data_IF_094367622430
#
_entry.id   IF_094367622430
#
_cell.length_a   1.000
_cell.length_b   1.000
_cell.length_c   1.000
_cell.angle_alpha   90.00
_cell.angle_beta   90.00
_cell.angle_gamma   90.00
#
_symmetry.space_group_name_H-M   'P 1'
#
loop_
_entity.id
_entity.type
_entity.pdbx_description
1 polymer ?
#
# COMPACT_ATOMS: atom_id res chain seq x y z
N UNK A 1 31.14 -34.66 -7.40
CA UNK A 1 31.37 -32.90 -6.43
C UNK A 1 32.54 -32.53 -6.13
N UNK A 2 32.89 -31.72 -6.11
CA UNK A 2 33.83 -30.61 -5.79
C UNK A 2 33.74 -29.74 -4.61
N UNK A 3 32.28 -29.68 -4.04
CA UNK A 3 32.18 -28.91 -2.31
C UNK A 3 33.18 -29.00 -1.60
N UNK A 4 33.40 -27.36 -1.22
CA UNK A 4 34.26 -27.77 0.03
C UNK A 4 36.18 -27.73 -0.28
N UNK A 5 35.65 -27.82 -1.68
CA UNK A 5 37.22 -28.41 -2.08
C UNK A 5 38.79 -27.64 -1.40
N UNK A 6 38.70 -26.17 -1.17
CA UNK A 6 39.62 -25.31 -0.74
C UNK A 6 39.10 -25.37 0.61
N UNK A 7 38.51 -25.62 1.25
CA UNK A 7 38.71 -24.96 2.81
C UNK A 7 39.48 -25.43 3.50
N UNK A 8 40.11 -24.65 4.40
CA UNK A 8 41.59 -24.75 4.81
C UNK A 8 40.66 -24.68 6.26
N UNK A 9 40.64 -23.80 6.69
CA UNK A 9 40.23 -23.85 8.75
C UNK A 9 38.38 -23.43 8.84
N UNK A 10 37.78 -23.07 7.78
CA UNK A 10 36.65 -23.06 8.20
C UNK A 10 36.08 -23.99 8.41
N UNK A 11 35.43 -23.99 9.75
CA UNK A 11 34.34 -24.90 10.43
C UNK A 11 32.61 -24.38 10.26
N UNK A 12 31.93 -25.50 10.72
CA UNK A 12 30.38 -25.73 11.25
C UNK A 12 30.06 -25.26 9.00
N UNK A 13 30.08 -25.66 8.37
CA UNK A 13 29.97 -25.33 7.06
C UNK A 13 29.39 -26.35 6.24
N UNK A 14 27.80 -26.13 5.88
CA UNK A 14 27.19 -27.09 5.15
C UNK A 14 27.00 -26.94 3.69
N UNK A 15 27.33 -27.79 2.40
CA UNK A 15 27.79 -27.99 1.39
C UNK A 15 27.22 -29.08 0.31
N UNK A 16 25.96 -28.63 -0.20
CA UNK A 16 25.49 -29.68 -0.94
C UNK A 16 25.32 -29.23 -2.45
N UNK A 17 25.80 -29.83 -3.33
CA UNK A 17 25.81 -29.47 -4.95
C UNK A 17 27.30 -29.38 -5.47
N UNK A 18 27.16 -29.57 -7.35
CA UNK A 18 28.31 -29.22 -7.44
C UNK A 18 28.91 -28.13 -7.56
N UNK A 19 30.51 -27.59 -7.41
CA UNK A 19 30.98 -26.79 -6.33
C UNK A 19 30.36 -25.68 -5.57
N UNK A 20 29.63 -26.04 -4.94
CA UNK A 20 29.07 -25.41 -3.72
C UNK A 20 30.21 -25.25 -2.60
N UNK A 21 30.36 -24.11 -2.16
CA UNK A 21 31.72 -23.34 -1.58
C UNK A 21 32.81 -23.73 -1.89
N UNK A 22 33.22 -24.28 -2.99
CA UNK A 22 34.05 -24.86 -3.59
C UNK A 22 35.37 -24.37 -3.23
N UNK A 23 35.48 -22.50 -3.13
CA UNK A 23 36.92 -21.89 -2.37
C UNK A 23 36.61 -21.05 -1.06
N UNK A 24 36.04 -21.67 -0.53
CA UNK A 24 35.68 -21.12 0.69
C UNK A 24 37.62 -22.04 1.63
N UNK A 25 37.64 -20.62 1.99
CA UNK A 25 39.25 -21.14 2.91
C UNK A 25 39.16 -21.02 4.45
N UNK A 26 38.70 -19.57 4.97
CA UNK A 26 37.94 -19.56 6.32
C UNK A 26 36.91 -19.22 6.65
N UNK A 27 36.39 -19.11 6.08
CA UNK A 27 34.66 -18.51 6.17
C UNK A 27 33.75 -19.73 7.04
N UNK A 28 32.87 -19.07 8.21
CA UNK A 28 32.55 -20.74 8.98
C UNK A 28 30.93 -20.31 9.12
N UNK A 29 30.23 -21.42 9.24
CA UNK A 29 28.66 -21.31 9.69
C UNK A 29 28.15 -20.94 8.41
N UNK A 30 28.69 -21.17 7.27
CA UNK A 30 28.15 -20.94 6.12
C UNK A 30 27.19 -22.53 5.29
N UNK A 31 25.63 -22.48 5.20
CA UNK A 31 25.12 -23.32 4.58
C UNK A 31 24.68 -22.98 3.11
N UNK A 32 25.25 -23.72 2.27
CA UNK A 32 25.13 -23.64 0.83
C UNK A 32 24.64 -24.95 0.31
N UNK A 33 23.46 -24.87 -0.85
CA UNK A 33 22.60 -25.94 -1.14
C UNK A 33 22.29 -25.66 -2.51
N UNK A 34 22.90 -25.86 -3.43
CA UNK A 34 22.58 -25.94 -4.94
C UNK A 34 24.20 -26.22 -5.69
N UNK A 35 24.01 -26.14 -6.94
CA UNK A 35 25.40 -25.87 -7.93
C UNK A 35 26.33 -24.61 -8.09
N UNK A 36 27.19 -24.43 -7.89
CA UNK A 36 27.86 -23.44 -7.21
C UNK A 36 27.34 -22.55 -6.16
N UNK A 37 26.49 -22.91 -5.63
CA UNK A 37 26.06 -22.08 -3.87
C UNK A 37 26.60 -21.71 -3.41
N UNK A 38 27.33 -20.41 -3.42
CA UNK A 38 28.11 -19.70 -2.71
C UNK A 38 29.83 -20.06 -2.86
N UNK A 39 30.06 -20.21 -4.14
CA UNK A 39 31.18 -20.98 -4.92
C UNK A 39 32.48 -19.87 -4.25
N UNK A 40 32.36 -18.73 -4.68
CA UNK A 40 33.76 -18.08 -4.34
C UNK A 40 34.10 -17.58 -3.11
N UNK A 41 33.36 -18.19 -2.28
CA UNK A 41 33.58 -17.03 -1.08
C UNK A 41 35.08 -17.82 -0.34
N UNK A 42 35.56 -17.09 0.50
CA UNK A 42 36.70 -16.86 0.67
C UNK A 42 37.08 -16.98 2.39
N UNK A 43 35.88 -15.89 3.03
CA UNK A 43 36.15 -15.48 4.31
C UNK A 43 34.96 -15.32 5.23
N UNK A 44 33.49 -15.12 4.08
CA UNK A 44 32.29 -14.78 4.41
C UNK A 44 31.59 -15.61 5.30
N UNK A 45 31.21 -15.17 6.79
CA UNK A 45 30.91 -16.12 7.95
C UNK A 45 29.02 -16.30 7.43
N UNK A 46 28.53 -17.23 8.21
CA UNK A 46 27.04 -17.38 8.53
C UNK A 46 26.18 -17.08 7.82
N UNK A 47 26.41 -17.49 6.02
CA UNK A 47 25.50 -16.72 4.72
C UNK A 47 24.70 -18.50 5.20
N UNK A 48 23.39 -18.19 4.26
CA UNK A 48 22.85 -19.13 3.74
C UNK A 48 22.58 -19.23 1.98
N UNK A 49 22.89 -19.99 1.58
CA UNK A 49 22.60 -19.84 0.32
C UNK A 49 22.16 -21.29 -0.55
N UNK A 50 20.50 -20.85 -0.91
CA UNK A 50 19.94 -22.06 -1.47
C UNK A 50 19.60 -21.80 -3.17
N UNK A 51 20.23 -22.49 -3.91
CA UNK A 51 19.82 -22.16 -5.42
C UNK A 51 20.70 -22.30 -6.26
N UNK A 52 20.58 -22.50 -7.58
CA UNK A 52 21.59 -22.25 -8.63
C UNK A 52 22.42 -21.27 -8.51
N UNK A 53 23.79 -20.78 -8.65
CA UNK A 53 24.43 -19.78 -8.64
C UNK A 53 24.03 -18.56 -7.38
N UNK A 54 23.10 -19.23 -6.17
CA UNK A 54 22.66 -18.33 -5.29
C UNK A 54 24.51 -17.84 -4.61
N UNK A 55 24.23 -16.54 -4.29
CA UNK A 55 25.22 -15.88 -4.04
C UNK A 55 27.00 -16.30 -4.22
N UNK A 56 27.17 -17.21 -5.60
CA UNK A 56 28.01 -17.61 -6.18
C UNK A 56 29.29 -17.00 -5.81
N UNK A 57 29.62 -15.54 -6.21
CA UNK A 57 30.45 -14.46 -5.99
C UNK A 57 30.94 -13.62 -5.01
N UNK A 58 29.81 -14.17 -3.84
CA UNK A 58 30.57 -13.59 -2.47
C UNK A 58 32.10 -13.80 -2.35
N UNK A 59 32.23 -13.09 -1.37
CA UNK A 59 33.76 -12.98 -1.40
C UNK A 59 34.33 -13.35 0.23
N UNK A 60 33.75 -11.78 0.80
CA UNK A 60 34.20 -11.44 2.39
C UNK A 60 32.97 -11.63 2.63
N UNK A 61 31.45 -11.33 2.49
CA UNK A 61 30.20 -11.03 2.68
C UNK A 61 29.70 -12.20 3.94
N UNK A 62 29.33 -11.15 4.72
CA UNK A 62 28.64 -11.94 5.73
C UNK A 62 27.40 -12.00 6.00
N UNK A 63 26.56 -12.89 6.82
CA UNK A 63 25.34 -12.96 7.15
C UNK A 63 24.29 -12.80 6.42
N UNK A 64 24.44 -12.76 4.71
CA UNK A 64 23.75 -13.03 3.85
C UNK A 64 22.84 -14.51 3.48
N UNK A 65 21.50 -14.15 3.58
CA UNK A 65 20.24 -15.40 2.93
C UNK A 65 20.05 -14.86 1.02
N UNK A 66 20.45 -15.67 0.84
CA UNK A 66 19.93 -15.98 -0.39
C UNK A 66 18.94 -17.33 -0.49
N UNK A 67 18.09 -17.00 -1.40
CA UNK A 67 17.26 -18.59 -1.71
C UNK A 67 16.52 -18.35 -2.78
N UNK A 68 17.16 -18.43 -3.88
CA UNK A 68 16.44 -18.64 -5.51
C UNK A 68 17.26 -18.97 -6.54
N UNK A 69 17.48 -18.90 -7.53
CA UNK A 69 18.38 -19.34 -9.03
C UNK A 69 18.79 -17.42 -9.21
N UNK A 70 20.10 -17.81 -9.32
CA UNK A 70 21.01 -16.62 -9.40
C UNK A 70 20.23 -15.55 -8.33
N UNK A 71 20.27 -15.80 -7.22
CA UNK A 71 19.40 -14.76 -5.80
C UNK A 71 20.85 -14.41 -5.33
N UNK A 72 21.00 -13.32 -5.21
CA UNK A 72 21.98 -12.25 -4.89
C UNK A 72 23.51 -12.74 -5.42
N UNK A 73 23.69 -12.83 -6.80
CA UNK A 73 24.76 -13.89 -7.17
C UNK A 73 26.04 -13.10 -6.98
N UNK A 74 26.27 -11.51 -7.00
CA UNK A 74 27.40 -10.75 -7.51
C UNK A 74 27.74 -10.08 -6.35
N UNK A 75 26.88 -10.71 -5.34
CA UNK A 75 27.70 -10.13 -3.80
C UNK A 75 29.18 -10.44 -3.84
N UNK A 76 29.45 -9.84 -3.61
CA UNK A 76 31.16 -9.73 -3.31
C UNK A 76 31.66 -9.40 -1.69
N UNK A 77 30.59 -8.60 -0.87
CA UNK A 77 30.90 -7.87 0.32
C UNK A 77 30.43 -7.40 1.22
N UNK A 78 29.04 -7.31 0.27
CA UNK A 78 28.05 -6.54 0.97
C UNK A 78 27.14 -7.91 2.37
N UNK A 79 26.72 -7.59 3.13
CA UNK A 79 26.65 -7.95 4.70
C UNK A 79 25.23 -7.81 4.98
N UNK A 80 24.57 -8.88 5.67
CA UNK A 80 23.01 -8.68 6.60
C UNK A 80 21.84 -8.25 5.49
N UNK A 81 22.44 -9.16 4.28
CA UNK A 81 21.19 -8.98 3.26
C UNK A 81 19.63 -10.04 3.12
N UNK A 82 19.00 -10.49 3.41
CA UNK A 82 17.92 -11.20 2.98
C UNK A 82 17.18 -11.28 1.48
N UNK A 83 17.84 -12.28 0.69
CA UNK A 83 17.30 -12.40 -1.19
C UNK A 83 16.54 -13.27 -0.98
N UNK A 84 14.99 -13.76 -1.48
CA UNK A 84 14.58 -14.19 -1.75
C UNK A 84 13.75 -14.38 -3.60
N UNK A 85 13.76 -14.98 -4.30
CA UNK A 85 13.57 -15.03 -5.37
C UNK A 85 14.09 -15.50 -6.55
N UNK A 86 13.76 -15.38 -7.58
CA UNK A 86 14.50 -15.61 -8.77
C UNK A 86 15.20 -14.56 -9.02
N UNK A 87 16.44 -14.34 -9.69
CA UNK A 87 17.26 -13.15 -9.49
C UNK A 87 17.01 -12.21 -8.63
N UNK A 88 16.49 -12.23 -7.74
CA UNK A 88 16.30 -10.98 -6.55
C UNK A 88 17.69 -10.53 -5.99
N UNK A 89 18.17 -9.39 -5.72
CA UNK A 89 19.30 -8.81 -6.17
C UNK A 89 20.64 -9.55 -6.22
N UNK A 90 20.35 -9.75 -7.72
CA UNK A 90 21.34 -10.41 -8.30
C UNK A 90 22.61 -9.80 -8.35
N UNK A 91 22.75 -8.44 -8.83
CA UNK A 91 24.02 -7.72 -8.97
C UNK A 91 24.10 -6.84 -8.12
N UNK A 92 23.76 -6.94 -7.02
CA UNK A 92 24.45 -6.68 -5.78
C UNK A 92 26.27 -6.91 -5.18
N UNK A 93 26.87 -5.74 -5.00
CA UNK A 93 28.23 -6.23 -4.61
C UNK A 93 28.41 -5.96 -3.59
N UNK A 94 27.90 -4.79 -3.21
CA UNK A 94 28.64 -4.00 -1.97
C UNK A 94 27.55 -3.67 -0.86
N UNK A 95 26.00 -3.55 -0.95
CA UNK A 95 25.00 -2.95 -0.96
C UNK A 95 24.73 -4.37 0.32
N UNK A 96 24.43 -3.31 1.76
CA UNK A 96 23.97 -4.33 3.17
C UNK A 96 22.60 -3.38 3.53
N UNK A 97 22.24 -4.48 4.26
CA UNK A 97 20.60 -4.47 5.36
C UNK A 97 19.59 -4.80 4.47
N UNK A 98 19.80 -4.77 2.98
CA UNK A 98 18.52 -4.92 1.98
C UNK A 98 17.56 -6.63 2.35
N UNK A 99 16.58 -6.10 1.96
CA UNK A 99 15.74 -7.23 2.36
C UNK A 99 14.94 -7.24 0.92
N UNK A 100 15.18 -8.41 0.39
CA UNK A 100 14.48 -8.74 -1.54
C UNK A 100 13.83 -9.41 -1.33
N UNK A 101 12.14 -9.89 -1.94
CA UNK A 101 11.57 -10.96 -1.60
C UNK A 101 11.20 -10.39 -3.31
N UNK A 102 11.12 -11.38 -3.96
CA UNK A 102 10.36 -11.65 -5.65
C UNK A 102 11.58 -11.67 -6.55
N UNK A 103 10.19 -11.95 -7.98
CA UNK A 103 11.19 -12.57 -8.56
C UNK A 103 11.66 -11.01 -9.11
N UNK A 104 13.05 -11.01 -9.50
CA UNK A 104 13.96 -9.81 -10.00
C UNK A 104 13.72 -8.58 -9.19
N UNK A 105 13.13 -8.74 -7.77
CA UNK A 105 13.45 -7.47 -6.54
C UNK A 105 14.82 -7.11 -6.20
N UNK A 106 15.04 -5.99 -6.46
CA UNK A 106 16.29 -5.01 -6.20
C UNK A 106 17.13 -5.63 -6.97
N UNK A 107 17.26 -6.39 -8.67
CA UNK A 107 18.00 -7.08 -9.02
C UNK A 107 19.01 -6.42 -9.63
N UNK A 108 19.00 -4.72 -9.85
CA UNK A 108 20.24 -4.31 -10.41
C UNK A 108 21.03 -3.34 -9.15
N UNK A 109 20.86 -3.43 -7.91
CA UNK A 109 21.49 -2.79 -6.60
C UNK A 109 22.71 -3.20 -7.10
N UNK A 110 23.51 -2.32 -6.96
CA UNK A 110 25.62 -2.29 -6.72
C UNK A 110 26.17 -2.24 -5.31
N UNK A 111 25.42 -1.00 -4.70
CA UNK A 111 25.69 -0.55 -3.28
C UNK A 111 24.56 0.12 -2.72
N UNK A 112 23.64 0.31 -2.82
CA UNK A 112 22.37 0.79 -2.05
C UNK A 112 21.93 -0.39 -0.94
N UNK A 113 21.82 0.24 0.15
CA UNK A 113 21.70 -0.29 1.64
C UNK A 113 20.35 0.07 2.38
N UNK A 114 19.98 -0.76 2.93
CA UNK A 114 19.34 -0.39 3.68
C UNK A 114 17.55 -0.50 3.10
N UNK A 115 17.35 -1.14 2.21
CA UNK A 115 16.21 -1.55 1.26
C UNK A 115 15.37 -2.15 1.50
N UNK A 116 14.08 -2.35 1.56
CA UNK A 116 13.43 -3.07 1.69
C UNK A 116 12.36 -3.53 0.35
N UNK A 117 12.64 -4.32 -0.39
CA UNK A 117 11.64 -4.65 -1.88
C UNK A 117 10.98 -5.80 -1.85
N UNK A 118 9.92 -6.11 -1.56
CA UNK A 118 8.68 -7.09 -1.60
C UNK A 118 7.89 -7.17 -3.11
N UNK A 119 8.00 -8.01 -4.21
CA UNK A 119 7.02 -7.91 -5.22
C UNK A 119 8.11 -8.43 -6.10
N UNK A 120 7.30 -8.40 -7.30
CA UNK A 120 7.51 -9.36 -8.41
C UNK A 120 8.93 -7.89 -8.94
N UNK A 121 9.85 -7.24 -9.49
CA UNK A 121 11.14 -6.37 -9.80
C UNK A 121 10.37 -4.86 -9.05
N UNK A 122 10.18 -5.13 -8.06
CA UNK A 122 9.79 -3.87 -6.87
C UNK A 122 11.52 -3.62 -6.61
N UNK A 123 11.90 -2.20 -7.28
CA UNK A 123 12.95 -1.39 -6.88
C UNK A 123 14.04 -2.42 -8.08
N UNK A 124 13.69 -3.13 -9.02
CA UNK A 124 14.18 -3.73 -9.98
C UNK A 124 15.71 -2.87 -10.52
N UNK A 125 15.78 -1.34 -10.55
CA UNK A 125 16.50 -0.89 -11.59
C UNK A 125 16.73 -0.15 -10.54
N UNK A 126 16.83 -0.39 -8.99
CA UNK A 126 17.86 0.33 -8.44
C UNK A 126 19.39 -0.08 -8.09
N UNK A 127 20.45 1.35 -8.33
CA UNK A 127 21.86 1.04 -8.21
C UNK A 127 22.73 1.37 -7.03
N UNK A 128 22.30 2.97 -6.54
CA UNK A 128 23.04 3.22 -5.49
C UNK A 128 21.74 3.61 -4.28
N UNK A 129 20.70 3.99 -4.55
CA UNK A 129 19.64 4.51 -4.17
C UNK A 129 19.65 3.60 -2.47
N UNK A 130 18.92 4.42 -1.23
CA UNK A 130 19.53 3.48 -0.23
C UNK A 130 18.10 4.41 0.88
N UNK A 131 18.27 3.36 1.70
CA UNK A 131 16.99 3.64 2.44
C UNK A 131 14.86 3.88 1.94
N UNK A 132 15.36 2.70 1.38
CA UNK A 132 14.20 2.77 0.37
C UNK A 132 13.08 1.48 0.99
N UNK A 133 11.33 1.70 0.88
CA UNK A 133 10.54 0.13 1.12
C UNK A 133 9.70 0.67 -0.19
N UNK A 134 9.69 -0.37 -0.41
CA UNK A 134 8.90 -0.83 -2.08
C UNK A 134 8.01 -2.10 -2.03
N UNK A 135 7.00 -1.73 -1.58
CA UNK A 135 6.21 -3.47 -1.37
C UNK A 135 4.56 -2.99 -2.42
N UNK A 136 5.33 -4.35 -3.40
CA UNK A 136 3.97 -4.59 -4.68
C UNK A 136 4.68 -4.58 -5.72
N UNK A 137 4.28 -4.95 -6.95
CA UNK A 137 4.56 -5.73 -7.90
C UNK A 137 5.08 -4.03 -8.32
N UNK A 138 6.24 -4.22 -9.19
CA UNK A 138 6.80 -2.73 -9.84
C UNK A 138 6.66 -1.25 -8.85
N UNK A 139 6.75 -1.83 -7.44
CA UNK A 139 6.91 -0.68 -6.73
C UNK A 139 8.46 0.07 -6.87
N UNK A 140 8.73 1.21 -6.95
CA UNK A 140 9.76 1.80 -7.63
C UNK A 140 10.67 1.26 -8.71
N UNK A 141 9.70 0.54 -9.79
CA UNK A 141 10.27 -0.14 -10.59
C UNK A 141 11.86 0.92 -11.11
N UNK A 142 11.45 1.84 -11.88
CA UNK A 142 12.88 2.43 -12.34
C UNK A 142 13.76 3.36 -11.35
N UNK A 143 13.49 3.46 -9.98
CA UNK A 143 14.61 3.85 -9.27
C UNK A 143 16.06 3.46 -9.11
N UNK A 144 16.91 4.73 -9.63
CA UNK A 144 18.10 3.90 -10.04
C UNK A 144 19.03 4.56 -8.60
N UNK A 145 18.86 5.95 -7.78
CA UNK A 145 19.40 6.35 -6.97
C UNK A 145 18.61 7.11 -5.77
N UNK A 146 17.37 7.42 -5.83
CA UNK A 146 16.74 8.08 -5.24
C UNK A 146 16.82 7.28 -3.71
N UNK A 147 16.25 7.55 -3.09
CA UNK A 147 16.31 7.45 -1.27
C UNK A 147 15.54 7.49 -0.24
N UNK A 148 15.00 7.12 0.37
CA UNK A 148 14.33 7.58 1.88
C UNK A 148 12.59 7.47 1.00
N UNK A 149 12.30 6.81 0.17
CA UNK A 149 11.49 6.44 -0.75
C UNK A 149 10.19 5.57 0.07
N UNK A 150 9.29 6.03 0.44
CA UNK A 150 8.50 4.71 1.07
C UNK A 150 7.27 4.39 -0.32
N UNK A 151 6.76 3.24 -0.84
CA UNK A 151 6.20 2.96 -1.86
C UNK A 151 5.41 1.68 -1.81
N UNK A 152 4.33 1.64 -1.25
CA UNK A 152 3.49 0.46 -0.70
C UNK A 152 2.25 0.71 -1.86
N UNK A 153 1.83 -0.47 -2.76
CA UNK A 153 1.08 -1.14 -4.03
C UNK A 153 1.55 -1.08 -5.57
N UNK A 154 0.95 -1.70 -6.51
CA UNK A 154 1.61 -2.17 -7.46
C UNK A 154 1.75 -0.89 -8.29
N UNK A 155 2.71 -0.45 -8.86
CA UNK A 155 3.85 0.35 -9.54
C UNK A 155 3.43 1.98 -8.86
N UNK A 156 3.82 1.82 -7.42
CA UNK A 156 3.94 3.03 -6.55
C UNK A 156 4.75 3.61 -7.27
N UNK A 157 5.03 4.97 -7.27
CA UNK A 157 6.60 5.63 -7.94
C UNK A 157 7.77 4.70 -8.71
N UNK A 158 6.84 3.82 -9.73
CA UNK A 158 7.10 3.18 -10.83
C UNK A 158 8.15 3.78 -11.63
N UNK A 159 8.11 4.98 -11.58
CA UNK A 159 8.89 5.89 -12.73
C UNK A 159 9.95 7.03 -12.05
N UNK A 160 9.66 6.58 -10.22
CA UNK A 160 10.59 8.06 -9.93
C UNK A 160 11.86 7.54 -9.54
N UNK A 161 12.50 8.88 -9.66
CA UNK A 161 14.05 8.50 -9.36
C UNK A 161 14.18 9.53 -7.99
N UNK A 162 13.66 10.56 -7.52
CA UNK A 162 13.49 11.59 -6.59
C UNK A 162 13.87 10.92 -4.78
N UNK A 163 13.81 11.88 -4.10
CA UNK A 163 14.16 11.24 -2.87
C UNK A 163 12.52 11.84 -2.05
N UNK A 164 12.69 11.25 -0.86
CA UNK A 164 11.94 11.26 0.33
C UNK A 164 10.56 11.65 0.13
N UNK A 165 9.84 10.34 -1.20
CA UNK A 165 8.49 10.44 -1.75
C UNK A 165 8.01 9.32 -0.78
N UNK A 166 6.74 9.63 -0.50
CA UNK A 166 5.50 8.48 0.11
C UNK A 166 5.06 8.72 -0.76
N UNK A 167 4.25 7.00 -1.29
CA UNK A 167 3.26 6.65 -2.02
C UNK A 167 2.75 5.20 -1.64
N UNK A 168 1.52 5.48 -1.85
CA UNK A 168 0.88 4.59 -0.74
C UNK A 168 -0.36 4.34 -1.66
N UNK A 169 -0.68 3.68 -2.55
CA UNK A 169 -1.96 3.54 -3.28
C UNK A 169 -1.49 2.67 -4.54
N UNK A 170 -2.15 1.94 -5.67
CA UNK A 170 -1.82 1.81 -7.03
C UNK A 170 -1.75 2.82 -8.01
N UNK A 171 -0.06 2.64 -8.13
CA UNK A 171 0.11 3.90 -9.14
C UNK A 171 0.12 5.13 -8.77
N UNK A 172 0.44 5.34 -7.43
CA UNK A 172 0.37 6.33 -6.89
C UNK A 172 1.92 7.18 -6.78
N UNK A 173 2.11 8.30 -7.35
CA UNK A 173 3.11 9.04 -7.72
C UNK A 173 3.99 8.41 -8.98
N UNK A 174 2.61 7.98 -10.30
CA UNK A 174 3.32 6.93 -11.43
C UNK A 174 4.28 7.56 -11.73
N UNK A 175 4.31 8.51 -12.64
CA UNK A 175 5.07 9.46 -13.82
C UNK A 175 6.01 10.47 -13.32
N UNK A 176 6.10 10.36 -11.65
CA UNK A 176 7.07 11.58 -11.48
C UNK A 176 8.61 10.90 -11.44
N UNK A 177 9.43 11.67 -12.42
CA UNK A 177 10.74 10.99 -12.73
C UNK A 177 11.66 11.78 -11.62
N UNK A 178 11.87 12.74 -11.24
CA UNK A 178 12.50 13.95 -10.55
C UNK A 178 12.07 14.15 -9.48
N UNK A 179 10.58 14.77 -9.08
CA UNK A 179 10.31 15.53 -7.84
C UNK A 179 10.65 14.92 -6.53
N UNK A 180 10.69 15.42 -5.34
CA UNK A 180 11.12 14.95 -4.53
C UNK A 180 10.16 15.64 -3.54
N UNK A 181 10.12 14.58 -2.18
CA UNK A 181 9.39 15.48 -1.00
C UNK A 181 7.95 15.35 -1.19
N UNK A 182 7.34 14.35 -2.02
CA UNK A 182 6.05 14.23 -2.51
C UNK A 182 5.37 13.39 -1.50
N UNK A 183 3.98 13.60 -1.16
CA UNK A 183 3.11 12.39 -0.23
C UNK A 183 2.39 12.51 -0.99
N UNK A 184 1.43 11.04 -1.81
CA UNK A 184 0.70 10.44 -2.41
C UNK A 184 -0.07 9.32 -1.69
N UNK A 185 -1.54 9.82 -1.69
CA UNK A 185 -2.37 8.74 -0.45
C UNK A 185 -3.68 8.36 -1.59
N UNK A 186 -3.53 7.05 -2.28
CA UNK A 186 -4.12 6.61 -2.58
C UNK A 186 -4.62 6.29 -4.13
N UNK A 187 -5.89 5.75 -4.63
CA UNK A 187 -5.61 4.70 -6.04
C UNK A 187 -5.35 6.15 -6.88
N UNK A 188 -4.11 5.97 -7.11
CA UNK A 188 -3.49 6.95 -8.65
C UNK A 188 -3.37 8.30 -8.12
N UNK A 189 -3.43 8.46 -6.80
CA UNK A 189 -2.96 9.80 -6.24
C UNK A 189 -1.71 10.66 -6.96
N UNK A 190 -1.90 11.55 -7.21
CA UNK A 190 -1.02 11.90 -8.14
C UNK A 190 -0.10 11.76 -9.39
N UNK A 191 -1.02 10.85 -9.87
CA UNK A 191 -0.47 10.20 -10.88
C UNK A 191 0.09 10.88 -12.02
N UNK A 192 -0.56 11.91 -12.61
CA UNK A 192 0.28 13.15 -13.22
C UNK A 192 1.60 13.61 -12.47
N UNK A 193 1.18 13.85 -11.46
CA UNK A 193 2.26 15.18 -10.64
C UNK A 193 3.76 15.12 -11.07
N UNK A 194 4.61 16.11 -11.74
CA UNK A 194 6.16 15.57 -11.80
C UNK A 194 6.45 17.31 -10.88
N UNK A 195 6.18 17.48 -10.30
CA UNK A 195 6.73 18.80 -9.20
C UNK A 195 7.38 17.76 -8.20
N UNK A 196 7.78 18.81 -6.97
CA UNK A 196 8.51 18.72 -5.36
C UNK A 196 7.76 19.09 -4.38
N UNK A 197 7.44 18.24 -3.51
CA UNK A 197 7.03 18.97 -2.13
C UNK A 197 5.06 18.96 -2.34
N UNK A 198 4.62 17.80 -2.83
CA UNK A 198 3.02 18.03 -2.91
C UNK A 198 2.42 16.98 -1.85
N UNK A 199 1.21 17.47 -1.37
CA UNK A 199 0.40 16.66 -0.89
C UNK A 199 -0.71 15.98 -1.97
N UNK A 200 -1.45 14.78 -1.78
CA UNK A 200 -2.31 14.53 -2.81
C UNK A 200 -3.03 13.60 -2.08
N UNK A 201 -4.16 13.52 -1.38
CA UNK A 201 -4.83 12.69 -1.04
C UNK A 201 -6.41 12.35 -1.91
N UNK A 202 -6.58 11.37 -2.53
CA UNK A 202 -7.36 10.88 -3.85
C UNK A 202 -7.37 9.72 -3.83
N UNK A 203 -8.35 8.93 -4.76
CA UNK A 203 -8.97 7.76 -4.80
C UNK A 203 -8.55 7.81 -6.52
N UNK A 204 -8.49 8.41 -7.32
CA UNK A 204 -8.22 9.33 -8.80
C UNK A 204 -6.90 9.94 -8.91
N UNK A 205 -6.93 9.46 -10.28
CA UNK A 205 -6.04 10.45 -11.11
C UNK A 205 -6.32 11.97 -11.46
N UNK A 206 -6.96 12.69 -10.54
CA UNK A 206 -7.49 14.34 -11.09
C UNK A 206 -6.35 15.01 -10.34
N UNK A 207 -6.53 16.13 -10.81
CA UNK A 207 -5.74 17.18 -10.92
C UNK A 207 -6.30 17.74 -10.08
N UNK A 208 -7.46 17.52 -9.71
CA UNK A 208 -8.21 18.33 -8.01
C UNK A 208 -8.40 17.12 -6.93
N UNK A 209 -7.52 16.72 -6.40
CA UNK A 209 -7.65 15.53 -5.11
C UNK A 209 -8.34 16.11 -4.29
N UNK A 210 -9.14 15.26 -2.94
CA UNK A 210 -9.84 15.95 -2.30
C UNK A 210 -9.18 16.51 -1.19
N UNK A 211 -7.70 15.99 -0.77
CA UNK A 211 -7.06 16.91 -0.44
C UNK A 211 -5.68 17.68 -0.96
N UNK A 212 -5.08 18.47 -1.53
CA UNK A 212 -4.29 19.06 -2.15
C UNK A 212 -3.14 19.65 -1.45
N UNK A 213 -2.06 19.43 -1.14
CA UNK A 213 -0.87 20.16 -0.37
C UNK A 213 0.14 20.38 -1.01
N UNK A 214 0.62 21.75 -0.55
CA UNK A 214 1.97 22.20 -1.45
C UNK A 214 3.18 22.61 0.25
N UNK A 215 3.96 21.89 0.31
CA UNK A 215 4.52 22.18 1.51
C UNK A 215 5.63 22.92 1.19
N UNK A 216 5.86 23.53 0.10
CA UNK A 216 7.13 24.48 0.35
C UNK A 216 6.20 25.65 0.44
N UNK A 217 4.89 26.00 0.35
CA UNK A 217 4.45 27.10 -0.51
C UNK A 217 3.26 27.33 1.48
N UNK A 218 3.21 25.74 2.40
CA UNK A 218 2.89 25.82 3.07
C UNK A 218 1.11 25.45 3.38
N UNK A 219 0.55 25.27 2.25
CA UNK A 219 -1.07 25.56 1.68
C UNK A 219 -1.71 24.55 1.77
N UNK A 220 -3.00 24.40 2.16
CA UNK A 220 -3.49 22.63 1.95
C UNK A 220 -4.86 23.30 1.54
N UNK A 221 -5.20 22.92 0.26
CA UNK A 221 -6.70 22.65 -0.51
C UNK A 221 -7.41 21.80 0.00
N UNK A 222 -8.59 21.97 0.54
CA UNK A 222 -9.59 20.91 0.45
C UNK A 222 -10.76 21.27 -0.69
N UNK A 223 -10.74 20.05 -1.72
CA UNK A 223 -11.75 20.62 -2.63
C UNK A 223 -12.64 19.54 -2.53
N UNK A 224 -13.48 19.55 -1.57
CA UNK A 224 -14.45 18.91 -0.66
C UNK A 224 -15.18 19.75 0.10
N UNK A 225 -16.09 19.55 1.22
CA UNK A 225 -16.83 20.20 2.10
C UNK A 225 -15.84 19.20 3.12
N UNK A 226 -15.16 20.89 3.97
CA UNK A 226 -14.76 20.70 5.20
C UNK A 226 -15.73 20.58 6.63
N UNK A 227 -15.71 19.72 7.22
CA UNK A 227 -16.40 19.89 8.12
C UNK A 227 -15.76 19.97 9.65
N UNK A 228 -15.75 21.02 10.30
CA UNK A 228 -15.32 21.21 11.69
C UNK A 228 -16.20 21.73 13.06
N UNK A 229 -15.85 21.02 14.06
CA UNK A 229 -16.54 21.55 14.94
C UNK A 229 -16.03 23.13 15.39
N UNK A 230 -14.46 22.94 15.81
CA UNK A 230 -13.85 24.24 16.21
C UNK A 230 -12.90 24.59 15.44
N UNK A 231 -12.48 25.73 14.82
CA UNK A 231 -11.23 26.20 14.07
C UNK A 231 -10.98 26.95 15.27
N UNK A 232 -9.38 26.51 15.91
CA UNK A 232 -8.77 27.43 16.57
C UNK A 232 -7.28 27.51 16.20
N UNK A 233 -6.81 29.14 16.68
CA UNK A 233 -5.61 29.52 16.48
C UNK A 233 -4.62 28.18 17.71
N UNK A 234 -3.05 29.18 17.41
CA UNK A 234 -2.20 27.78 18.65
C UNK A 234 -2.74 28.32 19.83
N UNK A 235 -3.04 29.48 20.36
CA UNK A 235 -3.21 29.60 21.92
C UNK A 235 -4.40 29.20 22.02
N UNK A 236 -5.28 28.00 21.58
CA UNK A 236 -6.76 27.66 21.75
C UNK A 236 -7.80 28.59 21.48
N UNK A 237 -7.43 29.60 20.91
CA UNK A 237 -9.02 30.84 20.61
C UNK A 237 -9.54 30.64 19.45
N UNK A 238 -10.61 30.60 19.35
CA UNK A 238 -11.39 30.30 18.33
C UNK A 238 -11.33 31.17 17.18
N UNK A 239 -11.20 31.24 16.15
CA UNK A 239 -10.61 31.39 14.78
C UNK A 239 -11.19 31.35 13.44
N UNK A 240 -11.73 31.84 13.05
CA UNK A 240 -11.93 32.23 11.51
C UNK A 240 -11.07 33.95 11.27
N UNK A 241 -9.92 33.39 10.66
CA UNK A 241 -8.79 34.60 10.56
C UNK A 241 -8.88 34.84 9.17
N UNK A 242 -9.42 36.63 8.70
CA UNK A 242 -9.27 36.83 7.31
C UNK A 242 -7.59 37.35 6.92
N UNK A 243 -6.78 37.51 6.17
CA UNK A 243 -5.74 38.05 6.11
C UNK A 243 -6.12 38.85 4.59
N UNK A 244 -6.34 40.09 4.85
CA UNK A 244 -6.63 41.41 3.73
C UNK A 244 -8.31 41.06 3.49
N UNK A 245 -8.72 41.86 4.42
CA UNK A 245 -9.97 42.06 4.72
C UNK A 245 -11.47 41.75 4.12
N UNK A 246 -11.44 40.17 3.34
CA UNK A 246 -12.33 39.40 3.42
C UNK A 246 -12.65 38.34 3.57
N UNK A 247 -13.68 37.15 3.98
CA UNK A 247 -14.34 36.22 4.33
C UNK A 247 -14.59 35.94 3.03
N UNK A 248 -14.55 35.38 2.65
CA UNK A 248 -15.36 34.68 1.39
C UNK A 248 -15.99 33.11 1.72
N UNK A 249 -17.12 33.59 2.31
CA UNK A 249 -17.85 32.69 2.84
C UNK A 249 -18.57 31.97 1.67
N UNK A 250 -18.76 31.00 1.01
CA UNK A 250 -19.14 30.33 -0.34
C UNK A 250 -20.31 30.65 -0.37
N UNK A 251 -21.50 30.62 -1.39
CA UNK A 251 -22.30 30.89 -2.58
C UNK A 251 -23.52 30.78 -1.22
N UNK A 252 -23.70 30.27 -0.09
CA UNK A 252 -25.04 29.63 0.51
C UNK A 252 -25.25 29.98 1.78
N UNK A 253 -24.50 30.11 2.43
CA UNK A 253 -24.72 30.36 4.09
C UNK A 253 -23.88 30.69 5.05
N UNK A 254 -23.87 32.36 5.77
CA UNK A 254 -22.86 32.07 7.06
C UNK A 254 -23.97 32.10 8.50
N UNK A 255 -23.80 31.06 9.13
CA UNK A 255 -24.76 30.90 10.42
C UNK A 255 -23.69 31.23 11.18
N UNK A 256 -24.37 31.94 12.04
CA UNK A 256 -23.74 32.62 13.22
C UNK A 256 -24.63 31.76 14.63
N UNK A 257 -24.04 30.79 15.11
CA UNK A 257 -25.05 30.29 16.25
C UNK A 257 -24.55 30.28 17.44
N UNK A 258 -24.59 31.23 18.57
CA UNK A 258 -24.26 30.85 20.33
C UNK A 258 -25.23 29.68 20.82
N UNK A 259 -23.70 29.11 21.27
CA UNK A 259 -24.45 27.63 22.11
C UNK A 259 -24.17 28.36 23.57
N UNK A 260 -24.39 28.98 23.63
CA UNK A 260 -24.18 29.47 25.25
C UNK A 260 -25.16 30.30 25.96
N UNK A 261 -25.74 29.46 26.80
CA UNK A 261 -26.95 29.83 27.53
C UNK A 261 -26.51 30.78 28.95
N UNK A 262 -25.31 30.76 29.06
CA UNK A 262 -24.68 31.38 30.62
C UNK A 262 -23.67 32.21 30.59
N UNK A 263 -23.55 33.09 29.66
CA UNK A 263 -22.90 34.37 29.97
C UNK A 263 -23.08 35.55 29.12
N UNK A 264 -23.23 36.87 29.64
CA UNK A 264 -23.15 38.37 29.20
C UNK A 264 -22.65 38.36 27.73
N UNK A 265 -22.12 37.38 27.23
CA UNK A 265 -21.74 37.49 25.78
C UNK A 265 -22.57 38.08 24.77
N UNK A 266 -22.43 39.17 24.12
CA UNK A 266 -22.91 39.22 22.65
C UNK A 266 -22.37 38.71 21.61
N UNK A 267 -22.96 38.03 20.70
CA UNK A 267 -22.37 37.81 19.79
C UNK A 267 -22.52 39.29 18.61
N UNK A 268 -21.63 40.02 18.72
CA UNK A 268 -20.96 41.20 17.93
C UNK A 268 -20.61 40.99 16.39
N UNK A 269 -21.15 41.22 15.27
CA UNK A 269 -20.59 41.23 14.02
C UNK A 269 -19.62 43.16 14.35
N UNK A 270 -19.15 43.37 14.64
CA UNK A 270 -18.77 44.47 15.15
C UNK A 270 -17.94 45.02 13.34
N UNK A 271 -17.89 46.21 13.38
CA UNK A 271 -17.11 46.97 12.53
C UNK A 271 -16.38 47.82 12.93
N UNK A 272 -15.05 47.97 12.88
CA UNK A 272 -14.07 49.24 13.33
C UNK A 272 -14.57 50.41 12.88
N UNK A 273 -15.50 50.33 12.01
CA UNK A 273 -15.53 51.92 11.52
C UNK A 273 -17.13 52.48 11.96
N UNK A 274 -17.82 51.71 12.83
CA UNK A 274 -19.23 51.71 12.97
C UNK A 274 -20.18 51.66 11.94
N UNK A 275 -19.94 51.10 10.80
CA UNK A 275 -20.57 50.76 9.64
C UNK A 275 -20.36 49.17 9.17
N UNK A 276 -22.09 48.46 9.62
CA UNK A 276 -22.01 47.38 9.30
C UNK A 276 -22.92 47.40 7.91
N UNK A 277 -22.64 47.32 6.93
CA UNK A 277 -22.73 47.11 5.30
C UNK A 277 -23.59 45.59 5.19
N UNK A 278 -24.82 45.40 4.91
CA UNK A 278 -25.59 44.18 4.35
C UNK A 278 -26.55 45.02 3.34
N UNK A 279 -25.54 43.76 2.50
CA UNK A 279 -25.93 44.18 1.48
C UNK A 279 -26.19 45.62 0.41
N UNK A 280 -25.04 45.62 -0.20
CA UNK A 280 -24.40 47.03 -0.95
C UNK A 280 -25.08 47.01 -2.50
N UNK A 281 -25.98 45.54 -3.03
CA UNK A 281 -26.26 45.63 -4.13
C UNK A 281 -27.85 45.67 -4.29
N UNK A 282 -28.78 46.66 -5.28
CA UNK A 282 -29.95 47.30 -5.02
C UNK A 282 -30.77 46.04 -5.51
N UNK A 283 -30.06 44.71 -5.43
CA UNK A 283 -30.59 43.00 -6.08
C UNK A 283 -30.68 42.29 -5.17
N UNK A 284 -30.29 43.07 -4.61
CA UNK A 284 -30.24 41.82 -2.84
C UNK A 284 -31.21 42.13 -1.34
N UNK A 285 -31.66 41.08 -1.20
CA UNK A 285 -32.95 41.00 -0.28
C UNK A 285 -31.97 40.64 1.38
N UNK A 286 -31.95 41.10 2.17
CA UNK A 286 -31.48 40.82 3.83
C UNK A 286 -32.97 40.39 4.77
N UNK A 287 -33.04 39.01 5.11
CA UNK A 287 -33.80 38.52 5.26
C UNK A 287 -33.23 38.46 7.40
N UNK A 288 -33.87 38.88 8.32
CA UNK A 288 -33.93 38.71 9.69
C UNK A 288 -34.81 37.58 10.22
N UNK A 289 -34.22 36.71 10.77
CA UNK A 289 -35.83 35.76 11.38
C UNK A 289 -35.47 35.72 12.92
N UNK A 290 -35.94 37.15 13.42
CA UNK A 290 -35.78 37.39 14.91
C UNK A 290 -35.77 38.67 14.82
N UNK A 291 -36.14 39.09 15.99
CA UNK A 291 -36.44 40.62 16.78
C UNK A 291 -35.31 41.45 16.18
N UNK A 292 -35.30 42.27 15.28
CA UNK A 292 -34.58 43.24 14.95
C UNK A 292 -34.66 44.49 15.90
N UNK A 293 -33.75 44.54 16.67
CA UNK A 293 -33.94 45.88 18.20
C UNK A 293 -32.77 47.18 17.40
N UNK A 294 -33.42 47.58 16.65
CA UNK A 294 -32.78 49.02 16.41
C UNK A 294 -33.13 49.81 17.32
N UNK A 295 -31.88 50.77 17.58
CA UNK A 295 -31.79 51.83 18.96
C UNK A 295 -33.14 53.20 18.05
N UNK A 296 -34.08 53.88 18.82
CA UNK A 296 -34.85 54.82 18.21
C UNK A 296 -34.04 55.59 17.34
N UNK A 297 -34.66 55.95 15.92
CA UNK A 297 -33.78 56.85 15.42
C UNK A 297 -33.71 58.20 15.79
N UNK A 298 -32.04 58.93 15.70
CA UNK A 298 -32.21 60.18 16.47
C UNK A 298 -32.20 60.94 15.24
N UNK A 299 -32.82 60.69 14.47
CA UNK A 299 -33.11 62.19 13.08
C UNK A 299 -34.50 61.54 12.26
N UNK A 300 -34.85 62.66 11.79
CA UNK A 300 -35.87 62.12 10.99
C UNK A 300 -35.99 61.12 9.68
N UNK A 301 -34.71 61.18 9.38
CA UNK A 301 -33.88 60.08 8.28
C UNK A 301 -34.20 58.97 8.12
N UNK A 302 -34.38 58.51 9.60
CA UNK A 302 -34.17 56.74 9.85
C UNK A 302 -35.23 56.60 10.27
N UNK A 303 -36.58 57.10 9.92
CA UNK A 303 -37.72 56.88 10.12
C UNK A 303 -38.40 55.62 8.91
N UNK A 304 -38.39 54.86 9.34
CA UNK A 304 -39.31 53.56 8.48
C UNK A 304 -40.52 53.68 8.56
N UNK A 305 -41.14 53.93 7.66
CA UNK A 305 -43.17 54.45 7.16
C UNK A 305 -43.24 53.19 7.61
N UNK A 306 -44.60 52.86 8.23
CA UNK A 306 -45.58 52.28 8.23
C UNK A 306 -45.77 51.41 6.74
N UNK A 307 -46.06 51.66 5.94
CA UNK A 307 -46.06 51.50 4.65
C UNK A 307 -45.08 50.59 4.37
N UNK A 308 -43.69 50.51 4.45
CA UNK A 308 -42.92 50.05 4.44
C UNK A 308 -42.15 48.54 4.93
N UNK A 309 -43.43 49.02 6.50
CA UNK A 309 -43.14 47.59 7.67
C UNK A 309 -44.46 46.79 7.03
N UNK A 310 -45.34 47.15 6.27
CA UNK A 310 -46.73 46.54 6.02
C UNK A 310 -46.27 45.79 5.05
N UNK A 311 -45.30 46.32 4.00
CA UNK A 311 -44.44 45.78 2.86
C UNK A 311 -44.04 44.42 3.09
N UNK A 312 -43.23 44.65 4.00
CA UNK A 312 -41.94 44.39 4.56
C UNK A 312 -42.59 42.60 5.13
N UNK A 313 -43.74 43.29 5.72
CA UNK A 313 -44.28 41.79 6.41
C UNK A 313 -45.49 40.91 5.13
N UNK A 314 -45.88 41.43 4.33
CA UNK A 314 -46.52 41.12 3.55
C UNK A 314 -45.39 39.89 2.42
N UNK A 315 -44.04 40.44 2.08
CA UNK A 315 -43.63 40.06 1.57
C UNK A 315 -42.64 38.99 2.15
N UNK A 316 -42.50 39.09 3.65
CA UNK A 316 -41.66 37.58 4.27
C UNK A 316 -43.06 36.76 4.72
N UNK A 317 -44.29 37.14 4.53
CA UNK A 317 -45.18 35.85 4.76
C UNK A 317 -45.10 34.96 3.22
N UNK A 318 -45.24 35.49 2.06
CA UNK A 318 -45.25 35.10 0.76
C UNK A 318 -44.28 34.21 0.87
N UNK A 319 -43.01 35.11 1.34
CA UNK A 319 -41.69 33.96 1.54
C UNK A 319 -41.93 32.82 2.25
N UNK A 320 -42.45 32.82 3.48
CA UNK A 320 -42.75 31.89 4.32
C UNK A 320 -43.33 30.67 3.38
N UNK A 321 -44.50 31.02 2.41
CA UNK A 321 -45.52 30.46 2.42
C UNK A 321 -44.60 29.18 0.71
N UNK A 322 -43.61 30.18 0.15
CA UNK A 322 -42.97 29.67 -0.41
C UNK A 322 -41.51 28.99 0.12
N UNK A 323 -41.04 28.57 1.05
CA UNK A 323 -40.07 28.03 1.67
C UNK A 323 -40.98 26.62 1.81
N UNK A 324 -41.84 26.84 2.68
CA UNK A 324 -42.91 25.91 3.12
C UNK A 324 -42.79 24.73 1.80
N UNK A 325 -42.96 25.44 1.10
CA UNK A 325 -43.14 24.58 -0.95
C UNK A 325 -41.75 23.73 -1.10
N UNK A 326 -40.94 24.57 -0.69
CA UNK A 326 -39.42 23.97 -0.83
C UNK A 326 -38.73 22.85 -0.15
N UNK A 327 -39.53 23.24 1.51
CA UNK A 327 -39.50 21.79 2.40
C UNK A 327 -40.01 20.94 2.07
N UNK A 328 -41.13 20.47 1.60
CA UNK A 328 -42.41 19.59 1.03
C UNK A 328 -41.41 18.96 -0.17
N UNK A 329 -40.46 20.06 -0.93
CA UNK A 329 -40.06 18.97 -2.28
C UNK A 329 -38.77 18.47 -1.77
N UNK A 330 -38.26 19.19 -0.46
CA UNK A 330 -36.83 18.40 0.01
C UNK A 330 -37.08 17.32 0.77
N UNK A 331 -38.12 16.84 1.43
CA UNK A 331 -38.65 15.73 1.86
C UNK A 331 -38.77 14.83 1.08
N UNK A 332 -39.60 14.84 -0.38
CA UNK A 332 -39.04 13.83 -1.21
C UNK A 332 -38.52 13.66 -1.61
N UNK A 333 -37.15 14.29 -1.60
CA UNK A 333 -36.10 13.89 -2.38
C UNK A 333 -35.53 13.03 -1.14
N UNK A 334 -35.32 13.57 0.11
CA UNK A 334 -34.99 12.88 1.05
C UNK A 334 -35.37 11.34 1.34
N UNK A 335 -36.14 11.13 1.30
CA UNK A 335 -37.26 9.97 1.03
C UNK A 335 -36.96 8.76 -0.33
N UNK A 336 -36.23 9.88 -1.27
CA UNK A 336 -35.69 9.00 -2.63
C UNK A 336 -34.48 8.52 -2.45
N UNK A 337 -33.77 9.43 -1.52
CA UNK A 337 -32.40 8.74 -1.21
C UNK A 337 -32.08 7.96 -0.16
N UNK A 338 -33.10 7.65 0.62
CA UNK A 338 -33.19 6.97 1.93
C UNK A 338 -33.00 5.52 0.96
N UNK A 339 -34.39 5.25 -0.11
CA UNK A 339 -35.14 4.27 -0.64
C UNK A 339 -33.27 3.46 -1.49
N UNK A 340 -32.87 5.11 -1.64
CA UNK A 340 -31.44 4.32 -2.66
C UNK A 340 -30.45 3.89 -1.85
N UNK A 341 -30.25 4.23 -0.27
CA UNK A 341 -29.21 4.22 0.46
C UNK A 341 -30.00 2.77 0.68
N UNK A 342 -31.20 2.16 1.05
CA UNK A 342 -31.59 0.97 1.36
C UNK A 342 -31.25 0.07 0.54
N UNK A 343 -30.99 0.41 -1.00
CA UNK A 343 -30.70 -0.65 -2.16
C UNK A 343 -29.69 -0.83 -2.22
N UNK A 344 -28.61 0.28 -1.80
CA UNK A 344 -27.14 0.11 -1.88
C UNK A 344 -26.70 -1.26 -0.59
N UNK A 345 -27.04 -0.83 0.44
CA UNK A 345 -27.63 -1.50 1.78
C UNK A 345 -27.74 -3.41 1.25
N UNK A 346 -28.21 -3.39 0.27
CA UNK A 346 -28.65 -4.66 0.11
C UNK A 346 -27.69 -5.07 -0.86
N UNK A 347 -27.39 -4.35 -1.84
CA UNK A 347 -26.33 -5.21 -2.37
C UNK A 347 -24.78 -5.43 -2.20
N UNK A 348 -24.46 -4.40 -1.13
CA UNK A 348 -23.28 -4.82 -0.28
C UNK A 348 -23.59 -5.86 0.30
N UNK A 349 -24.57 -6.13 0.84
CA UNK A 349 -24.80 -7.78 1.47
C UNK A 349 -24.87 -8.72 0.87
N UNK A 350 -25.36 -8.76 -0.46
CA UNK A 350 -25.20 -9.74 -1.97
C UNK A 350 -23.86 -10.02 -1.50
N UNK A 351 -23.07 -8.48 -2.12
CA UNK A 351 -21.66 -8.97 -2.64
C UNK A 351 -20.74 -9.31 -1.66
N UNK A 352 -20.85 -9.28 -0.19
CA UNK A 352 -20.61 -10.07 1.15
C UNK A 352 -20.56 -11.37 0.98
N UNK A 353 -21.96 -11.75 0.37
CA UNK A 353 -22.24 -13.34 0.44
C UNK A 353 -20.98 -13.78 -0.64
N UNK A 354 -21.36 -13.20 -2.32
CA UNK A 354 -20.27 -13.40 -2.81
C UNK A 354 -18.46 -13.82 -2.45
N UNK A 355 -17.73 -12.70 -1.65
CA UNK A 355 -16.97 -12.87 -0.93
C UNK A 355 -16.40 -13.73 -0.01
N UNK A 356 -17.82 -14.46 0.54
CA UNK A 356 -17.39 -15.77 1.60
C UNK A 356 -17.28 -16.77 0.61
N UNK A 357 -18.31 -16.85 -0.53
CA UNK A 357 -17.94 -18.18 -1.25
C UNK A 357 -16.83 -18.08 -1.69
N UNK A 358 -16.35 -17.25 -2.49
CA UNK A 358 -15.06 -17.16 -2.87
C UNK A 358 -13.81 -17.41 -2.02
N UNK A 359 -13.86 -16.80 -0.65
CA UNK A 359 -12.76 -17.26 -0.17
C UNK A 359 -12.90 -19.09 -0.09
N UNK A 360 -14.26 -19.69 0.12
CA UNK A 360 -14.73 -20.96 0.28
C UNK A 360 -13.22 -21.86 -0.91
N UNK A 361 -13.59 -20.90 -1.98
CA UNK A 361 -13.47 -22.17 -3.00
C UNK A 361 -11.72 -21.96 -2.74
N UNK A 362 -11.53 -20.25 -2.49
CA UNK A 362 -9.39 -20.30 -2.20
C UNK A 362 -9.16 -21.41 -1.59
N UNK A 363 -9.88 -21.66 -0.45
CA UNK A 363 -9.07 -22.45 0.56
C UNK A 363 -9.48 -23.95 0.06
N UNK A 364 -10.03 -24.41 -0.46
CA UNK A 364 -10.47 -25.66 -1.24
C UNK A 364 -9.08 -25.64 -2.04
N UNK A 365 -9.02 -24.86 -2.72
CA UNK A 365 -7.54 -24.53 -4.16
C UNK A 365 -6.22 -24.80 -3.29
N UNK A 366 -5.85 -23.96 -1.93
CA UNK A 366 -5.28 -24.19 -1.28
C UNK A 366 -4.49 -25.53 -0.74
N UNK A 367 -5.79 -25.89 -0.02
CA UNK A 367 -5.96 -27.79 0.01
C UNK A 367 -5.14 -29.01 -0.82
N UNK A 368 -5.71 -28.71 -2.54
CA UNK A 368 -5.77 -29.49 -3.37
C UNK A 368 -3.69 -28.98 -4.05
N UNK A 369 -3.30 -27.93 -3.78
CA UNK A 369 -2.55 -27.34 -3.55
C UNK A 369 -0.92 -27.66 -2.93
N UNK A 370 -1.46 -28.17 -1.62
CA UNK A 370 -0.80 -28.61 -0.64
C UNK A 370 -0.50 -30.07 -0.84
N UNK A 371 -1.69 -30.70 -1.33
CA UNK A 371 -1.90 -31.84 -1.80
C UNK A 371 -0.97 -32.62 -3.11
N UNK A 372 -0.80 -31.68 -4.08
CA UNK A 372 0.33 -31.72 -5.17
C UNK A 372 1.73 -31.59 -4.17
N UNK A 373 1.91 -30.31 -3.89
CA UNK A 373 3.49 -30.46 -2.94
C UNK A 373 3.80 -31.59 -2.39
N UNK A 374 3.02 -32.10 -1.57
CA UNK A 374 3.11 -33.21 -0.58
C UNK A 374 3.43 -34.45 -1.77
N UNK A 375 2.86 -34.70 -2.53
CA UNK A 375 3.29 -36.14 -3.73
C UNK A 375 4.40 -35.74 -4.32
N UNK A 376 4.54 -34.68 -4.69
CA UNK A 376 5.93 -34.60 -5.40
C UNK A 376 7.40 -34.95 -4.53
N UNK A 377 6.85 -35.41 -3.35
CA UNK A 377 8.31 -35.74 -2.70
C UNK A 377 8.14 -37.04 -2.35
N UNK A 378 7.13 -38.37 -2.71
CA UNK A 378 6.92 -39.18 -2.49
C UNK A 378 7.88 -40.22 -3.47
N UNK A 379 8.37 -40.46 -3.25
CA UNK A 379 9.65 -41.52 -4.04
C UNK A 379 8.92 -42.80 -4.62
N UNK A 380 9.74 -42.60 -5.38
CA UNK A 380 9.27 -44.57 -6.37
C UNK A 380 10.46 -45.57 -5.86
N UNK A 381 10.43 -46.37 -5.92
CA UNK A 381 11.48 -47.95 -5.56
C UNK A 381 12.39 -48.20 -6.82
N UNK A 382 12.99 -48.15 -6.47
CA UNK A 382 14.75 -48.60 -7.56
C UNK A 382 15.07 -50.25 -7.48
N UNK A 383 15.28 -50.72 -8.52
CA UNK A 383 15.78 -52.13 -9.29
C UNK A 383 15.37 -53.06 -7.62
N UNK A 384 14.34 -54.16 -7.93
CA UNK A 384 13.86 -55.01 -7.44
C UNK A 384 13.34 -55.29 -5.64
N UNK A 385 13.11 -53.10 -5.75
CA UNK A 385 12.57 -53.21 -4.46
C UNK A 385 11.28 -52.59 -3.71
N UNK A 386 10.89 -52.87 -3.30
CA UNK A 386 9.89 -52.20 -2.22
C UNK A 386 10.05 -50.70 -1.34
N UNK A 387 9.23 -50.19 -2.02
CA UNK A 387 9.93 -48.73 -1.28
C UNK A 387 8.09 -48.10 -0.49
N UNK A 388 8.48 -47.58 0.82
CA UNK A 388 6.92 -46.82 1.46
C UNK A 388 7.81 -45.36 1.48
N UNK A 389 6.64 -44.57 1.21
CA UNK A 389 7.11 -42.93 1.47
C UNK A 389 6.38 -41.92 1.85
N UNK A 390 6.94 -41.57 2.90
CA UNK A 390 5.48 -40.40 3.08
C UNK A 390 6.42 -38.89 3.02
N UNK A 391 5.92 -38.09 2.56
CA UNK A 391 5.92 -36.72 2.37
C UNK A 391 5.30 -35.48 2.97
N UNK A 392 5.57 -34.62 3.17
CA UNK A 392 4.59 -33.66 3.61
C UNK A 392 4.98 -32.03 2.88
N UNK A 393 4.16 -31.51 2.59
CA UNK A 393 3.88 -30.17 1.23
C UNK A 393 3.06 -29.27 2.64
N UNK A 394 3.39 -28.00 2.05
CA UNK A 394 2.21 -26.73 2.79
C UNK A 394 2.80 -25.79 1.39
N UNK A 395 1.16 -25.16 1.24
CA UNK A 395 1.31 -24.02 0.79
C UNK A 395 0.34 -23.04 1.37
N UNK A 396 0.70 -22.33 1.57
CA UNK A 396 0.11 -20.48 2.34
C UNK A 396 -0.54 -20.89 3.52
N UNK A 397 0.23 -21.72 4.33
CA UNK A 397 -0.22 -22.28 5.65
C UNK A 397 -1.12 -23.32 5.89
N UNK A 398 -1.66 -23.52 4.65
CA UNK A 398 -2.12 -25.07 4.53
C UNK A 398 -1.32 -26.70 4.30
N UNK A 399 -1.13 -27.16 4.94
CA UNK A 399 -0.62 -28.03 5.39
C UNK A 399 -1.26 -29.74 4.60
N UNK A 400 -0.43 -30.57 3.55
CA UNK A 400 -0.79 -31.99 3.56
C UNK A 400 0.26 -33.27 3.82
N UNK A 401 -0.19 -34.27 4.09
CA UNK A 401 0.43 -35.23 4.08
C UNK A 401 0.67 -36.32 2.79
N UNK A 402 1.22 -36.88 2.07
CA UNK A 402 1.19 -37.45 1.21
C UNK A 402 2.04 -39.23 1.64
N UNK A 403 1.57 -39.84 1.04
CA UNK A 403 2.08 -41.61 1.54
C UNK A 403 2.14 -42.01 0.09
N UNK A 404 2.71 -43.05 0.12
CA UNK A 404 2.78 -43.94 -1.58
C UNK A 404 3.88 -44.94 -0.85
N UNK A 405 3.31 -46.21 -1.61
CA UNK A 405 3.71 -47.55 -1.74
C UNK A 405 4.19 -47.55 -2.73
N UNK A 406 5.58 -48.41 -3.31
CA UNK A 406 6.21 -48.55 -4.75
C UNK A 406 6.73 -49.49 -4.61
N UNK A 407 6.69 -50.84 -5.91
CA UNK A 407 7.53 -51.94 -6.16
C UNK A 407 7.94 -52.00 -7.62
N UNK A 408 9.29 -52.15 -7.55
CA UNK A 408 9.94 -52.25 -8.96
C UNK A 408 9.93 -53.66 -8.93
N UNK A 409 9.55 -53.95 -10.66
CA UNK A 409 9.54 -55.59 -10.56
C UNK A 409 10.89 -55.61 -11.77
N UNK A 410 11.82 -56.45 -11.46
CA UNK A 410 13.43 -56.14 -11.90
C UNK A 410 12.87 -57.42 -13.32
N UNK A 411 11.91 -58.41 -13.12
CA UNK A 411 11.74 -59.37 -14.36
C UNK A 411 10.83 -59.25 -15.35
N UNK A 412 9.97 -57.77 -15.30
CA UNK A 412 9.45 -57.36 -16.55
C UNK A 412 9.71 -55.56 -16.58
N UNK A 413 10.52 -55.46 -15.91
CA UNK A 413 10.71 -53.74 -15.83
C UNK A 413 9.42 -52.80 -15.66
N UNK A 414 8.89 -53.13 -14.73
CA UNK A 414 7.84 -52.63 -14.52
C UNK A 414 7.73 -51.78 -13.16
N UNK A 415 7.36 -50.49 -12.88
CA UNK A 415 7.04 -49.34 -11.57
C UNK A 415 5.81 -49.35 -11.11
N UNK A 416 5.59 -50.32 -9.93
CA UNK A 416 4.48 -50.04 -9.42
C UNK A 416 4.05 -48.92 -8.53
N UNK A 417 3.41 -48.13 -8.81
CA UNK A 417 3.01 -47.14 -8.13
C UNK A 417 1.55 -46.42 -7.16
N UNK A 418 1.68 -46.54 -5.85
CA UNK A 418 0.00 -46.10 -5.27
C UNK A 418 0.51 -44.89 -4.71
N UNK A 419 -0.04 -44.36 -4.76
CA UNK A 419 0.29 -42.64 -4.21
C UNK A 419 -1.24 -42.17 -3.35
N UNK A 420 -1.48 -41.56 -2.06
CA UNK A 420 -2.22 -40.72 -1.93
C UNK A 420 -1.83 -39.54 -0.85
N UNK A 421 -2.73 -38.61 -0.71
CA UNK A 421 -2.88 -37.53 0.10
C UNK A 421 -3.43 -36.87 0.93
N UNK A 422 -3.59 -36.52 1.90
CA UNK A 422 -4.65 -35.66 2.26
C UNK A 422 -4.43 -34.11 3.10
N UNK A 423 -5.24 -33.18 2.81
CA UNK A 423 -4.97 -32.03 3.91
C UNK A 423 -6.84 -31.37 4.01
N UNK A 424 -6.66 -31.68 4.89
CA UNK A 424 -8.39 -31.50 6.05
C UNK A 424 -9.15 -32.44 6.00
N UNK A 425 -10.22 -32.36 5.06
CA UNK A 425 -10.91 -33.35 4.60
C UNK A 425 -10.64 -33.86 3.22
N UNK A 426 -10.33 -33.27 2.37
CA UNK A 426 -10.02 -33.74 1.45
C UNK A 426 -8.77 -34.82 1.04
N UNK A 427 -8.95 -35.72 0.43
CA UNK A 427 -8.08 -36.66 0.20
C UNK A 427 -8.01 -37.12 -1.59
N UNK A 428 -6.82 -37.11 -2.10
CA UNK A 428 -6.88 -38.22 -2.93
C UNK A 428 -5.99 -39.34 -3.61
N UNK A 429 -6.01 -39.98 -4.50
CA UNK A 429 -5.03 -40.90 -4.79
C UNK A 429 -5.15 -41.43 -5.87
N UNK A 430 -3.76 -41.96 -6.29
CA UNK A 430 -3.48 -42.39 -7.77
C UNK A 430 -2.76 -43.58 -7.94
N UNK A 431 -3.14 -44.49 -8.70
CA UNK A 431 -2.59 -45.52 -9.09
C UNK A 431 -1.69 -45.56 -10.23
N UNK A 432 -0.67 -45.68 -10.21
CA UNK A 432 -0.02 -45.56 -12.09
C UNK A 432 0.91 -46.85 -12.10
N UNK A 433 1.43 -47.26 -13.14
CA UNK A 433 2.05 -48.09 -13.72
C UNK A 433 3.04 -47.30 -14.90
N UNK A 434 4.27 -47.97 -14.73
CA UNK A 434 5.36 -47.15 -15.56
C UNK A 434 6.81 -48.22 -16.24
N UNK A 435 6.47 -48.04 -17.15
CA UNK A 435 7.58 -49.45 -18.08
C UNK A 435 8.78 -48.10 -17.68
N UNK A 436 10.21 -48.86 -17.87
CA UNK A 436 11.21 -47.99 -18.18
C UNK A 436 11.62 -48.49 -19.38
N UNK A 437 12.58 -48.08 -20.24
CA UNK A 437 12.83 -48.50 -21.44
C UNK A 437 14.83 -48.43 -21.93
#
# INVERSE_FOLDING_TARGET
SYSLRYNTTGDDNTAVGFESLKYNTTGDKNTAVGNYALQDNTSGTSNTSIGNYALSDNTVGDKNTAVGNYSMRSNSSGNDNTSMGNYAMRDNTSGSDNTANGNYALRNNTSGSNNTALGNQSMKANTTGGSNTAIGDDAQLSNTTGSYNVSVGNAALSSANGDTXTAXGYRAXYTNTAGSGNVMIGHKAGYNETGSDKLYISNSDTASPLIYGDFATQEVTINGNLIINTLKDSSGNSMIRTVGNVVHIGKNSVTLEDASTTSSGKDEIASSNNDLQIGTSTSHSTTIKGTLSVQAPTSANHATTKTYVDDLTTSNTNNISSNSSDISSINTTNTTQNTSITNNTNSIDSNLGLINNNTADINKMKNGLAQVAAMTGVTAASNGKSHISIALGSYEGTSAIAYGASHHDDENDILYLLQGSRSGNTSSSVLSVGFSF
#
